data_IF_980887768003
#
_entry.id   IF_980887768003
#
_cell.length_a   1.000
_cell.length_b   1.000
_cell.length_c   1.000
_cell.angle_alpha   90.00
_cell.angle_beta   90.00
_cell.angle_gamma   90.00
#
_symmetry.space_group_name_H-M   'P 1'
#
loop_
_entity.id
_entity.type
_entity.pdbx_description
1 polymer ?
#
# COMPACT_ATOMS: atom_id res chain seq x y z
N UNK A 1 -1.04 -15.62 36.09
CA UNK A 1 -1.56 -16.11 34.89
C UNK A 1 -2.13 -17.53 34.74
N UNK A 2 -3.91 -18.11 33.86
CA UNK A 2 -4.24 -19.30 34.04
C UNK A 2 -3.10 -20.02 33.34
N UNK A 3 -2.71 -21.50 33.58
CA UNK A 3 -2.16 -22.15 32.70
C UNK A 3 -2.56 -22.32 31.17
N UNK A 4 -4.03 -22.00 31.03
CA UNK A 4 -4.76 -22.32 29.65
C UNK A 4 -4.53 -21.00 28.82
N UNK A 5 -4.01 -19.81 29.68
CA UNK A 5 -3.89 -18.52 28.91
C UNK A 5 -2.67 -18.64 28.15
N UNK A 6 -1.66 -18.66 28.73
CA UNK A 6 -0.06 -18.69 28.63
C UNK A 6 -0.05 -19.15 27.08
N UNK A 7 -0.69 -20.73 26.33
CA UNK A 7 -0.56 -21.31 25.31
C UNK A 7 -1.08 -20.35 24.33
N UNK A 8 -1.93 -19.00 24.78
CA UNK A 8 -2.21 -18.32 23.55
C UNK A 8 -1.36 -17.05 23.71
N UNK A 9 -0.38 -16.76 23.99
CA UNK A 9 0.76 -15.46 24.36
C UNK A 9 1.90 -16.14 23.79
N UNK A 10 1.87 -15.61 22.06
CA UNK A 10 2.63 -15.77 21.10
C UNK A 10 3.65 -14.50 20.90
N UNK A 11 4.94 -15.02 20.07
CA UNK A 11 5.97 -13.97 19.89
C UNK A 11 5.29 -13.10 19.33
N UNK A 12 4.07 -12.83 18.28
CA UNK A 12 3.27 -11.72 17.47
C UNK A 12 2.04 -11.24 18.85
N UNK A 13 2.46 -11.36 20.18
CA UNK A 13 1.66 -10.72 21.01
C UNK A 13 2.26 -9.77 21.88
N UNK A 14 1.51 -9.49 22.16
CA UNK A 14 1.61 -8.26 23.79
C UNK A 14 0.75 -8.30 25.15
N UNK A 15 1.25 -8.07 26.12
CA UNK A 15 -0.26 -7.91 27.37
C UNK A 15 -0.61 -6.72 27.33
N UNK A 16 -1.32 -6.45 27.90
CA UNK A 16 -2.13 -5.02 28.23
C UNK A 16 -3.16 -5.03 29.46
N UNK A 17 -4.00 -4.35 30.49
CA UNK A 17 -4.48 -3.86 31.67
C UNK A 17 -4.45 -2.83 31.90
N UNK A 18 -5.70 -2.32 32.94
CA UNK A 18 -5.37 -1.40 33.73
C UNK A 18 -5.40 -1.72 35.24
N UNK A 19 -5.03 -1.25 36.16
CA UNK A 19 -5.15 -1.42 37.45
C UNK A 19 -6.01 -0.97 38.02
N UNK A 20 -7.38 -0.47 37.24
CA UNK A 20 -8.37 -0.16 37.90
C UNK A 20 -9.52 -0.63 37.27
N UNK A 21 -9.05 -1.86 37.49
CA UNK A 21 -10.68 -3.14 36.74
C UNK A 21 -10.76 -2.98 35.44
N UNK A 22 -10.30 -1.88 34.71
CA UNK A 22 -11.21 -1.61 33.36
C UNK A 22 -10.02 -2.79 32.80
N UNK A 23 -11.27 -3.28 31.42
CA UNK A 23 -10.17 -4.10 30.64
C UNK A 23 -11.03 -4.38 29.61
N UNK A 24 -10.84 -5.00 28.58
CA UNK A 24 -11.53 -5.19 27.45
C UNK A 24 -12.34 -6.42 27.72
N UNK A 25 -13.56 -6.38 26.87
CA UNK A 25 -14.78 -7.58 27.51
C UNK A 25 -15.22 -8.34 25.99
N UNK A 26 -15.90 -9.79 26.41
CA UNK A 26 -17.05 -10.37 25.11
C UNK A 26 -17.45 -9.41 23.91
N UNK A 27 -16.76 -9.30 22.65
CA UNK A 27 -17.14 -8.55 21.82
C UNK A 27 -16.30 -7.44 21.25
N UNK A 28 -15.60 -7.19 21.74
CA UNK A 28 -13.91 -6.59 21.67
C UNK A 28 -13.47 -7.16 20.75
N UNK A 29 -12.90 -8.35 20.42
CA UNK A 29 -12.07 -8.93 19.92
C UNK A 29 -11.99 -8.85 17.89
N UNK A 30 -10.85 -8.25 17.49
CA UNK A 30 -10.52 -7.74 16.62
C UNK A 30 -10.67 -5.73 16.99
N UNK A 31 -10.76 -5.25 17.97
CA UNK A 31 -10.68 -4.29 18.01
C UNK A 31 -9.05 -3.60 18.24
N UNK A 32 -9.03 -2.38 18.12
CA UNK A 32 -7.68 -1.51 17.98
C UNK A 32 -6.99 -0.94 19.29
N UNK A 33 -6.26 -1.14 19.71
CA UNK A 33 -5.48 -0.44 21.02
C UNK A 33 -4.61 0.57 20.22
N UNK A 34 -5.37 1.68 20.28
CA UNK A 34 -5.25 3.26 20.24
C UNK A 34 -3.99 3.96 20.74
N UNK A 35 -2.72 4.24 19.96
CA UNK A 35 -1.97 5.02 21.41
C UNK A 35 -2.01 7.31 20.28
N UNK A 36 -2.16 7.93 21.05
CA UNK A 36 -1.26 9.07 20.28
C UNK A 36 -0.12 9.48 20.41
N UNK A 37 0.13 9.98 19.49
CA UNK A 37 2.21 10.19 18.82
C UNK A 37 1.96 11.33 18.55
N UNK A 38 2.85 12.32 18.76
CA UNK A 38 3.25 13.51 17.32
C UNK A 38 3.88 13.29 16.47
N UNK A 39 3.32 13.68 15.48
CA UNK A 39 4.07 13.39 14.22
C UNK A 39 5.06 14.63 13.79
N UNK A 40 5.97 14.09 12.78
CA UNK A 40 7.09 14.94 12.24
C UNK A 40 6.69 16.45 12.56
N UNK A 41 5.80 17.07 12.05
CA UNK A 41 4.82 18.44 11.56
C UNK A 41 4.46 18.97 12.98
N UNK A 42 4.98 17.82 14.17
CA UNK A 42 4.09 18.33 15.99
C UNK A 42 2.78 18.08 15.67
N UNK A 43 2.16 17.83 14.77
CA UNK A 43 0.59 17.56 14.92
C UNK A 43 0.38 16.14 15.89
N UNK A 44 -0.83 15.97 16.57
CA UNK A 44 -1.05 14.92 17.10
C UNK A 44 -1.59 14.14 16.34
N UNK A 45 -1.43 12.42 16.37
CA UNK A 45 -2.20 11.86 15.19
C UNK A 45 -2.29 10.39 16.70
N UNK A 46 -3.30 9.54 15.99
CA UNK A 46 -3.56 8.47 16.70
C UNK A 46 -3.22 7.22 15.74
N UNK A 47 -2.54 6.08 16.50
CA UNK A 47 -2.12 5.23 15.79
C UNK A 47 -2.96 3.58 16.45
N UNK A 48 -2.74 2.72 15.64
CA UNK A 48 -3.22 1.24 15.94
C UNK A 48 -2.10 0.67 16.01
N UNK A 49 -1.75 0.20 17.74
CA UNK A 49 -0.48 -0.87 18.14
C UNK A 49 -0.52 -1.73 18.56
N UNK A 50 -2.23 -2.14 18.74
CA UNK A 50 -2.00 -3.39 19.25
C UNK A 50 -4.41 -3.92 18.71
N UNK A 51 -4.55 -5.39 18.08
CA UNK A 51 -5.68 -5.81 17.81
C UNK A 51 -5.67 -6.68 18.64
N UNK A 52 -6.94 -6.44 19.85
CA UNK A 52 -7.13 -7.49 20.71
C UNK A 52 -7.53 -8.45 20.25
N UNK A 53 -7.01 -9.53 20.72
CA UNK A 53 -6.93 -10.78 20.51
C UNK A 53 -7.91 -11.85 21.55
N UNK A 54 -7.33 -12.31 22.80
CA UNK A 54 -7.61 -12.77 23.65
C UNK A 54 -7.54 -12.67 25.17
N UNK A 55 -8.30 -12.97 26.54
CA UNK A 55 -8.06 -12.32 27.53
C UNK A 55 -8.26 -13.50 28.54
N UNK A 56 -7.18 -13.35 29.90
CA UNK A 56 -7.45 -14.30 30.63
C UNK A 56 -8.57 -14.19 31.86
N UNK A 57 -9.38 -15.24 31.72
CA UNK A 57 -10.76 -14.60 32.04
C UNK A 57 -10.22 -14.74 34.06
N UNK A 58 -9.19 -14.89 34.05
CA UNK A 58 -9.06 -14.61 35.46
C UNK A 58 -8.12 -13.21 36.51
N UNK A 59 -8.38 -12.74 35.32
CA UNK A 59 -7.75 -11.15 35.41
C UNK A 59 -8.43 -10.07 34.56
N UNK A 60 -7.19 -8.81 34.47
CA UNK A 60 -7.36 -7.53 33.70
C UNK A 60 -6.97 -7.58 32.38
N UNK A 61 -5.89 -8.45 32.51
CA UNK A 61 -4.86 -8.69 31.41
C UNK A 61 -5.51 -9.33 30.47
N UNK A 62 -5.54 -8.28 28.96
CA UNK A 62 -6.00 -9.02 27.85
C UNK A 62 -4.34 -8.94 27.06
N UNK A 63 -4.53 -10.27 25.80
CA UNK A 63 -3.14 -9.94 25.01
C UNK A 63 -3.80 -9.38 23.81
N UNK A 64 -2.86 -8.80 22.78
CA UNK A 64 -2.87 -7.95 21.61
C UNK A 64 -2.05 -8.34 20.76
N UNK A 65 -2.88 -8.68 19.49
CA UNK A 65 -1.69 -8.94 18.49
C UNK A 65 -0.82 -7.66 18.19
N UNK A 66 0.25 -7.76 18.27
CA UNK A 66 1.38 -6.59 17.86
C UNK A 66 1.55 -6.37 16.26
N UNK A 67 1.02 -4.95 15.83
CA UNK A 67 0.99 -4.29 14.62
C UNK A 67 2.50 -4.28 14.04
N UNK A 68 3.21 -3.94 15.14
CA UNK A 68 4.97 -4.20 14.44
C UNK A 68 5.43 -5.07 14.06
N UNK A 69 5.03 -6.22 14.35
CA UNK A 69 5.25 -7.38 13.57
C UNK A 69 4.93 -8.04 12.41
N UNK A 70 3.79 -7.54 12.88
CA UNK A 70 2.74 -7.70 11.01
C UNK A 70 3.20 -6.94 10.60
N UNK A 71 3.69 -5.97 10.43
CA UNK A 71 3.87 -4.28 9.73
C UNK A 71 4.77 -5.22 8.35
N UNK A 72 5.79 -6.06 7.91
CA UNK A 72 5.90 -6.48 6.60
C UNK A 72 4.63 -7.08 5.71
N UNK A 73 3.88 -8.37 6.30
CA UNK A 73 2.64 -8.30 5.80
C UNK A 73 1.52 -7.87 5.37
N UNK A 74 1.43 -6.80 6.83
CA UNK A 74 0.53 -5.82 6.04
C UNK A 74 0.80 -4.98 4.77
N UNK A 75 2.17 -4.27 5.02
CA UNK A 75 2.36 -3.56 3.66
C UNK A 75 2.19 -4.33 2.55
N UNK A 76 2.81 -5.66 2.39
CA UNK A 76 2.76 -6.28 1.15
C UNK A 76 1.68 -6.92 0.79
N UNK A 77 0.16 -6.87 1.82
CA UNK A 77 -1.35 -6.59 1.81
C UNK A 77 -1.94 -6.22 1.27
N UNK A 78 -1.87 -5.02 1.78
CA UNK A 78 -2.29 -3.90 1.33
C UNK A 78 -1.65 -2.73 0.05
N UNK A 79 -0.15 -3.30 -0.20
CA UNK A 79 -0.02 -3.08 -1.74
C UNK A 79 -0.78 -4.02 -3.22
N UNK A 80 -0.81 -5.50 -2.63
CA UNK A 80 -1.47 -6.16 -3.60
C UNK A 80 -2.90 -6.05 -3.81
N UNK A 81 -3.87 -5.41 -2.79
CA UNK A 81 -5.47 -5.41 -3.11
C UNK A 81 -5.33 -3.44 -3.51
N UNK A 82 -4.53 -2.91 -3.67
CA UNK A 82 -4.49 -1.61 -4.11
C UNK A 82 -3.78 -1.44 -5.38
N UNK A 83 -3.02 -2.52 -6.31
CA UNK A 83 -2.83 -2.73 -7.04
C UNK A 83 -3.76 -4.03 -8.07
N UNK A 84 -4.63 -4.73 -7.09
CA UNK A 84 -5.67 -5.61 -8.19
C UNK A 84 -6.51 -4.54 -8.50
N UNK A 85 -6.38 -4.92 -9.86
CA UNK A 85 -7.68 -4.26 -10.72
C UNK A 85 -6.85 -3.18 -11.14
N UNK A 86 -5.93 -2.61 -11.34
CA UNK A 86 -4.99 -1.68 -11.79
C UNK A 86 -4.00 -2.03 -12.89
N UNK A 87 -3.64 -0.87 -13.93
CA UNK A 87 -2.38 -1.14 -14.66
C UNK A 87 -1.11 -1.09 -13.81
N UNK A 88 0.19 -1.37 -13.94
CA UNK A 88 1.05 -1.16 -13.66
C UNK A 88 1.47 0.26 -13.76
N UNK A 89 1.98 0.64 -13.14
CA UNK A 89 3.51 2.47 -13.39
C UNK A 89 3.58 2.39 -14.55
N UNK A 90 3.43 3.45 -15.24
CA UNK A 90 3.82 3.68 -16.49
C UNK A 90 5.53 4.29 -15.92
N UNK A 91 6.82 3.40 -15.89
CA UNK A 91 7.88 4.36 -15.18
C UNK A 91 8.97 3.39 -16.58
N UNK A 92 9.85 4.37 -17.09
CA UNK A 92 10.62 4.16 -18.49
C UNK A 92 11.96 4.74 -17.89
N UNK A 93 13.01 4.40 -18.24
CA UNK A 93 13.86 5.62 -18.44
C UNK A 93 14.46 6.15 -19.25
N UNK A 94 13.86 5.55 -20.71
CA UNK A 94 14.06 6.28 -21.95
C UNK A 94 13.00 7.12 -22.72
N UNK A 95 11.81 6.90 -22.24
CA UNK A 95 10.25 7.20 -22.53
C UNK A 95 9.99 8.56 -20.93
N UNK A 96 9.66 9.42 -21.39
CA UNK A 96 8.46 10.52 -20.34
C UNK A 96 7.03 10.54 -20.63
N UNK A 97 6.11 10.12 -19.95
CA UNK A 97 4.88 10.78 -19.66
C UNK A 97 4.44 12.77 -19.81
N UNK A 98 3.64 12.69 -21.28
CA UNK A 98 3.80 14.25 -21.47
C UNK A 98 2.23 14.49 -21.23
N UNK A 99 1.19 13.62 -21.32
CA UNK A 99 0.31 13.81 -20.59
C UNK A 99 -0.79 12.31 -19.84
N UNK A 100 -1.52 12.44 -18.97
CA UNK A 100 -1.99 10.66 -18.52
C UNK A 100 -3.85 11.08 -17.98
N UNK A 101 -4.32 11.18 -18.37
CA UNK A 101 -6.17 11.62 -18.15
C UNK A 101 -6.75 9.84 -18.14
N UNK A 102 -7.70 10.32 -16.80
CA UNK A 102 -8.75 9.32 -16.46
C UNK A 102 -10.10 9.78 -17.02
N UNK A 103 -10.94 9.52 -17.87
CA UNK A 103 -12.13 9.99 -17.89
C UNK A 103 -12.01 11.83 -18.56
N UNK A 104 -10.27 12.14 -19.08
CA UNK A 104 -10.65 13.83 -19.27
C UNK A 104 -9.93 14.46 -17.67
N UNK A 105 -10.02 13.79 -16.80
CA UNK A 105 -8.86 14.15 -15.23
C UNK A 105 -7.88 13.70 -15.39
N UNK A 106 -6.86 14.66 -14.96
CA UNK A 106 -5.14 14.28 -15.29
C UNK A 106 -5.11 13.56 -14.23
N UNK A 107 -4.20 12.30 -14.06
CA UNK A 107 -3.78 11.76 -12.93
C UNK A 107 -2.32 11.20 -13.27
N UNK A 108 -2.05 10.83 -12.19
CA UNK A 108 -0.44 10.05 -11.42
C UNK A 108 -0.45 8.78 -12.48
N UNK A 109 0.18 8.86 -13.44
CA UNK A 109 0.31 7.50 -14.20
C UNK A 109 1.64 7.07 -14.38
N UNK A 110 2.30 7.20 -13.01
CA UNK A 110 3.55 6.94 -12.20
C UNK A 110 2.93 5.87 -11.71
N UNK A 111 1.78 5.98 -10.82
CA UNK A 111 0.96 4.82 -10.07
C UNK A 111 0.44 3.98 -10.47
N UNK A 112 -0.14 2.80 -9.49
CA UNK A 112 -1.28 1.90 -10.29
C UNK A 112 -2.58 2.65 -10.76
N UNK A 113 -2.74 2.20 -11.84
CA UNK A 113 -4.04 3.15 -12.61
C UNK A 113 -5.35 2.73 -13.28
N UNK A 114 -6.08 3.07 -13.34
CA UNK A 114 -7.49 2.74 -13.87
C UNK A 114 -7.78 1.94 -14.89
N UNK A 115 -8.31 1.22 -15.37
CA UNK A 115 -8.58 0.53 -16.80
C UNK A 115 -9.48 1.60 -17.65
N UNK A 116 -9.38 1.96 -19.05
CA UNK A 116 -9.27 3.07 -19.63
C UNK A 116 -8.51 4.18 -18.99
N UNK A 117 -7.78 4.97 -18.49
CA UNK A 117 -6.75 5.70 -18.75
C UNK A 117 -5.86 5.65 -19.84
N UNK A 118 -5.68 6.99 -20.16
CA UNK A 118 -4.99 6.93 -21.61
C UNK A 118 -3.65 7.80 -21.12
N UNK A 119 -2.39 7.22 -21.60
CA UNK A 119 -1.37 8.21 -21.56
C UNK A 119 -0.31 8.26 -23.29
N UNK A 120 -0.22 9.72 -22.84
CA UNK A 120 0.87 10.26 -24.37
C UNK A 120 2.30 10.21 -23.60
N UNK A 121 3.29 9.19 -24.48
CA UNK A 121 4.39 9.39 -24.31
C UNK A 121 5.09 9.03 -25.15
N UNK A 122 6.43 10.23 -24.81
CA UNK A 122 7.99 10.56 -25.91
C UNK A 122 8.85 10.56 -25.57
N UNK A 123 9.63 10.28 -25.99
CA UNK A 123 11.18 10.03 -26.08
C UNK A 123 11.58 10.82 -25.53
N UNK A 124 12.11 10.55 -23.94
CA UNK A 124 13.39 11.78 -23.42
C UNK A 124 14.52 12.06 -23.94
N UNK A 125 14.95 13.45 -24.24
CA UNK A 125 15.92 14.44 -25.01
C UNK A 125 17.22 13.44 -25.67
N UNK A 126 18.06 12.43 -24.51
CA UNK A 126 18.88 11.63 -24.79
C UNK A 126 18.50 10.55 -25.96
N UNK A 127 17.17 10.16 -25.97
CA UNK A 127 16.56 9.34 -26.43
C UNK A 127 16.24 9.78 -28.04
N UNK A 128 15.52 8.79 -29.09
CA UNK A 128 14.89 9.28 -30.21
C UNK A 128 14.70 7.66 -30.20
N UNK A 129 13.40 7.92 -31.31
CA UNK A 129 12.21 6.71 -31.83
C UNK A 129 13.09 6.26 -33.01
N UNK A 130 12.82 4.72 -33.02
CA UNK A 130 13.78 4.14 -33.90
C UNK A 130 12.98 4.30 -35.64
N UNK A 131 13.10 4.81 -36.82
CA UNK A 131 12.48 4.47 -38.06
C UNK A 131 11.91 3.02 -38.04
N UNK A 132 10.77 3.16 -38.53
CA UNK A 132 9.38 4.09 -39.12
C UNK A 132 8.42 3.97 -37.73
N UNK A 133 8.60 4.37 -36.40
CA UNK A 133 8.25 4.30 -34.95
C UNK A 133 7.71 5.46 -34.82
N UNK A 134 6.74 6.08 -34.10
CA UNK A 134 6.64 7.45 -33.40
C UNK A 134 6.94 8.11 -32.53
N UNK A 135 7.71 8.95 -32.52
CA UNK A 135 8.35 9.95 -31.63
C UNK A 135 7.35 10.12 -30.43
N UNK A 136 6.17 9.83 -30.31
CA UNK A 136 5.37 10.13 -29.99
C UNK A 136 4.19 9.12 -29.56
N UNK A 137 3.54 8.51 -28.73
CA UNK A 137 2.41 6.95 -29.13
C UNK A 137 1.37 7.40 -27.43
N UNK A 138 0.49 7.13 -27.67
CA UNK A 138 -0.84 7.39 -27.10
C UNK A 138 -1.04 5.74 -26.39
N UNK A 139 -0.94 5.37 -25.80
CA UNK A 139 -1.08 4.19 -24.65
C UNK A 139 -2.64 4.08 -23.87
N UNK A 140 -3.40 2.82 -23.70
CA UNK A 140 -4.22 3.00 -23.09
C UNK A 140 -3.79 1.96 -22.04
N UNK A 141 -4.44 2.09 -20.74
CA UNK A 141 -4.78 0.62 -19.67
C UNK A 141 -5.95 -0.31 -20.00
N UNK A 142 -5.71 -1.26 -20.41
CA UNK A 142 -6.50 -1.83 -20.69
C UNK A 142 -7.61 -2.59 -19.84
N UNK A 143 -8.48 -3.69 -20.08
CA UNK A 143 -9.34 -4.46 -18.93
C UNK A 143 -8.67 -5.44 -18.47
N UNK A 144 -7.95 -5.71 -19.25
CA UNK A 144 -6.87 -6.87 -19.02
C UNK A 144 -5.62 -6.26 -17.73
N UNK A 145 -5.53 -5.65 -17.64
CA UNK A 145 -4.62 -4.78 -16.87
C UNK A 145 -3.31 -4.52 -17.59
N UNK A 146 -3.00 -4.44 -19.04
CA UNK A 146 -2.01 -4.45 -19.79
C UNK A 146 -2.02 -2.98 -20.04
N UNK A 147 -0.85 -2.09 -20.11
CA UNK A 147 -1.07 -1.17 -21.37
C UNK A 147 -0.62 -1.21 -22.66
N UNK A 148 -1.52 -0.81 -23.71
CA UNK A 148 -1.40 -1.08 -24.98
C UNK A 148 -1.90 -0.04 -25.72
N UNK A 149 -0.89 0.42 -26.90
CA UNK A 149 0.31 -0.19 -27.56
C UNK A 149 1.30 0.20 -26.43
N UNK A 150 2.04 0.08 -25.94
CA UNK A 150 3.57 0.02 -25.49
C UNK A 150 4.69 0.72 -26.34
N UNK A 151 5.56 1.34 -26.32
CA UNK A 151 6.44 2.13 -26.92
C UNK A 151 7.61 1.11 -25.65
N UNK A 152 7.96 0.39 -27.49
CA UNK A 152 8.89 -0.76 -26.17
C UNK A 152 10.27 -0.54 -26.07
N UNK A 153 11.05 0.48 -26.66
CA UNK A 153 11.89 1.37 -25.55
C UNK A 153 12.17 2.56 -27.26
N UNK A 154 12.88 3.99 -26.70
CA UNK A 154 13.31 4.86 -27.61
C UNK A 154 15.21 4.42 -27.31
N UNK A 155 15.74 5.11 -28.53
CA UNK A 155 17.09 4.63 -28.97
C UNK A 155 18.27 5.52 -27.93
N UNK A 156 19.13 5.26 -27.30
CA UNK A 156 20.29 5.92 -27.03
C UNK A 156 20.60 6.97 -28.28
N UNK A 157 21.28 8.60 -27.87
CA UNK A 157 21.32 9.24 -29.53
C UNK A 157 22.95 9.01 -28.33
N UNK A 158 23.77 8.31 -29.67
CA UNK A 158 24.90 7.95 -29.34
C UNK A 158 26.10 8.93 -29.45
N UNK A 159 26.66 10.02 -28.70
CA UNK A 159 27.91 10.83 -28.87
C UNK A 159 28.99 10.29 -29.92
#
# INVERSE_FOLDING_TARGET
>A
MNAGFSQYVTDDKFCAGLENGTSVEQGDSGGGLIIPKNSINNDLRYYIVGIVSTKDLGTNIATFTNINKLRPWLNQTVLSFIEEGYCPPLISNSVELTQCNFNGTEVDCKKPTMPGTKAKLQCKNSFHGEFPYPLYTDTECQKNLTWSPLMDSCLGKYN
#
